data_IF_877502102741
#
_entry.id   IF_877502102741
#
_cell.length_a   1.000
_cell.length_b   1.000
_cell.length_c   1.000
_cell.angle_alpha   90.00
_cell.angle_beta   90.00
_cell.angle_gamma   90.00
#
_symmetry.space_group_name_H-M   'P 1'
#
loop_
_entity.id
_entity.type
_entity.pdbx_description
1 polymer ?
#
# COMPACT_ATOMS: atom_id res chain seq x y z
N UNK A 1 7.66 11.69 -29.66
CA UNK A 1 6.73 10.63 -28.53
C UNK A 1 6.78 10.79 -27.26
N UNK A 2 5.16 11.40 -26.91
CA UNK A 2 5.19 11.96 -25.91
C UNK A 2 5.37 10.84 -24.25
N UNK A 3 6.94 11.56 -23.67
CA UNK A 3 6.81 10.88 -22.30
C UNK A 3 5.95 11.09 -21.23
N UNK A 4 6.04 9.86 -20.67
CA UNK A 4 4.19 10.24 -20.10
C UNK A 4 5.01 10.34 -18.52
N UNK A 5 4.40 11.81 -17.56
CA UNK A 5 5.02 11.53 -16.41
C UNK A 5 5.59 10.77 -15.21
N UNK A 6 6.19 10.50 -14.07
CA UNK A 6 5.78 9.78 -13.44
C UNK A 6 4.92 9.57 -12.53
N UNK A 7 4.03 10.11 -12.63
CA UNK A 7 2.89 10.35 -11.67
C UNK A 7 1.62 9.39 -12.43
N UNK A 8 1.82 9.88 -14.25
CA UNK A 8 1.04 8.91 -15.52
C UNK A 8 1.95 7.45 -15.28
N UNK A 9 2.55 7.15 -15.28
CA UNK A 9 3.35 5.85 -15.17
C UNK A 9 2.71 4.78 -14.12
N UNK A 10 3.20 5.74 -12.47
CA UNK A 10 2.07 5.11 -11.70
C UNK A 10 1.14 4.83 -11.50
N UNK A 11 -0.13 5.62 -11.83
CA UNK A 11 -1.60 5.40 -12.18
C UNK A 11 -2.06 4.35 -13.11
N UNK A 12 -0.64 4.27 -14.19
CA UNK A 12 -1.01 3.01 -15.09
C UNK A 12 -0.20 1.67 -14.64
N UNK A 13 0.50 1.18 -13.53
CA UNK A 13 1.04 0.95 -13.38
C UNK A 13 -0.32 0.04 -12.38
N UNK A 14 -1.07 1.31 -11.36
CA UNK A 14 -2.05 0.77 -10.28
C UNK A 14 -3.14 0.32 -11.13
N UNK A 15 -3.30 0.56 -12.58
CA UNK A 15 -4.61 0.06 -12.81
C UNK A 15 -4.12 -1.52 -13.60
N UNK A 16 -3.09 -1.40 -14.61
CA UNK A 16 -2.23 -3.01 -14.50
C UNK A 16 -2.37 -3.85 -13.40
N UNK A 17 -1.92 -3.93 -12.34
CA UNK A 17 -1.95 -4.36 -11.17
C UNK A 17 -3.53 -4.87 -10.55
N UNK A 18 -4.57 -3.91 -10.59
CA UNK A 18 -5.95 -4.09 -10.00
C UNK A 18 -6.81 -4.95 -10.91
N UNK A 19 -6.06 -4.70 -12.31
CA UNK A 19 -6.66 -5.61 -13.85
C UNK A 19 -5.77 -7.01 -13.39
N UNK A 20 -4.79 -7.44 -13.30
CA UNK A 20 -3.97 -8.51 -12.68
C UNK A 20 -5.13 -9.42 -11.71
N UNK A 21 -5.03 -8.56 -10.86
CA UNK A 21 -5.62 -9.35 -9.46
C UNK A 21 -7.48 -9.18 -9.11
N UNK A 22 -8.01 -8.68 -10.49
CA UNK A 22 -9.34 -8.77 -10.65
C UNK A 22 -9.79 -7.56 -9.33
N UNK A 23 -9.39 -6.97 -8.83
CA UNK A 23 -9.93 -5.84 -8.40
C UNK A 23 -10.27 -4.58 -8.58
N UNK A 24 -11.18 -3.44 -8.13
CA UNK A 24 -11.60 -2.47 -8.76
C UNK A 24 -10.81 -1.28 -8.32
N UNK A 25 -10.27 -0.25 -9.51
CA UNK A 25 -9.45 0.58 -9.51
C UNK A 25 -9.92 1.13 -8.07
N UNK A 26 -9.48 1.88 -7.46
CA UNK A 26 -9.49 3.14 -6.10
C UNK A 26 -8.96 4.22 -6.71
N UNK A 27 -8.76 5.23 -6.89
CA UNK A 27 -8.21 6.23 -7.34
C UNK A 27 -7.32 6.61 -6.05
N UNK A 28 -5.88 6.88 -5.64
CA UNK A 28 -5.41 7.27 -4.79
C UNK A 28 -4.47 8.42 -4.95
N UNK A 29 -5.49 9.14 -3.98
CA UNK A 29 -4.52 10.57 -4.17
C UNK A 29 -3.40 11.08 -2.62
N UNK A 30 -2.18 11.81 -2.87
CA UNK A 30 -1.53 12.01 -2.37
C UNK A 30 -1.81 12.43 -0.45
N UNK A 31 -2.84 12.96 -0.91
CA UNK A 31 -3.46 13.61 0.89
C UNK A 31 -4.37 12.40 1.47
N UNK A 32 -3.80 11.16 0.78
CA UNK A 32 -5.08 9.81 1.37
C UNK A 32 -4.46 9.31 2.39
N UNK A 33 -4.87 8.84 4.11
CA UNK A 33 -3.78 8.60 4.53
C UNK A 33 -3.42 7.01 4.85
N UNK A 34 -2.31 6.79 5.41
CA UNK A 34 -1.71 5.23 5.30
C UNK A 34 -1.65 5.09 7.08
N UNK A 35 -1.29 4.09 7.53
CA UNK A 35 -0.71 3.88 9.01
C UNK A 35 0.21 2.78 8.56
N UNK A 36 1.42 2.99 8.91
CA UNK A 36 2.74 2.31 8.56
C UNK A 36 3.69 2.04 10.23
N UNK A 37 4.06 1.25 10.02
CA UNK A 37 4.90 0.69 11.34
C UNK A 37 6.53 0.96 10.60
N UNK A 38 6.69 2.13 10.65
CA UNK A 38 8.21 2.73 10.07
C UNK A 38 8.84 2.16 10.94
N UNK A 39 9.38 1.74 12.32
CA UNK A 39 10.13 0.93 12.37
C UNK A 39 10.53 -0.85 12.47
N UNK A 40 9.41 -0.97 11.34
CA UNK A 40 9.26 -2.74 11.15
C UNK A 40 9.67 -2.86 9.98
N UNK A 41 9.64 -1.30 9.30
CA UNK A 41 10.33 -1.55 7.67
C UNK A 41 11.61 -2.23 7.03
N UNK A 42 12.58 -2.30 8.05
CA UNK A 42 13.88 -2.85 7.58
C UNK A 42 13.42 -4.59 8.07
N UNK A 43 12.52 -5.05 8.39
CA UNK A 43 12.19 -6.56 8.89
C UNK A 43 11.59 -7.19 7.09
N UNK A 44 11.42 -8.21 7.12
CA UNK A 44 11.17 -8.70 5.86
C UNK A 44 10.12 -9.88 6.05
N UNK A 45 8.67 -10.49 4.86
CA UNK A 45 8.59 -9.31 4.30
C UNK A 45 7.84 -8.15 4.31
N UNK A 46 8.08 -7.09 3.49
CA UNK A 46 6.74 -5.90 4.41
C UNK A 46 5.61 -6.08 3.59
N UNK A 47 4.51 -6.14 4.50
CA UNK A 47 2.97 -6.41 4.34
C UNK A 47 2.03 -5.17 4.20
N UNK A 48 0.84 -5.35 3.59
CA UNK A 48 -0.26 -4.15 3.44
C UNK A 48 -1.03 -4.88 3.79
N UNK A 49 -2.34 -4.18 4.40
CA UNK A 49 -3.46 -4.74 4.50
C UNK A 49 -4.69 -3.65 4.28
N UNK A 50 -5.39 -4.25 3.52
CA UNK A 50 -6.26 -3.00 2.99
C UNK A 50 -7.48 -3.11 3.91
N UNK A 51 -7.98 -2.35 4.70
CA UNK A 51 -9.23 -2.70 5.78
C UNK A 51 -10.16 -1.48 5.28
N UNK A 52 -11.77 -1.48 5.68
CA UNK A 52 -12.65 -0.67 5.65
C UNK A 52 -12.34 0.40 6.44
N UNK A 53 -12.30 1.48 5.98
CA UNK A 53 -12.08 2.92 7.27
C UNK A 53 -13.25 2.78 8.36
N UNK A 54 -12.73 2.30 9.40
CA UNK A 54 -13.54 2.63 10.23
C UNK A 54 -14.27 3.49 10.66
N UNK A 55 -12.74 4.44 10.67
CA UNK A 55 -13.07 6.20 11.31
C UNK A 55 -13.19 7.18 10.35
N UNK A 56 -13.18 8.68 11.09
CA UNK A 56 -13.51 10.09 10.26
C UNK A 56 -12.46 9.89 9.14
N UNK A 57 -10.78 9.77 9.72
CA UNK A 57 -9.67 10.16 9.32
C UNK A 57 -9.36 8.65 7.94
N UNK A 58 -10.23 8.04 7.32
CA UNK A 58 -10.52 7.14 6.40
C UNK A 58 -9.14 6.44 6.03
N UNK A 59 -8.47 6.24 6.80
CA UNK A 59 -6.67 5.24 6.81
C UNK A 59 -7.82 4.09 6.26
N UNK A 60 -7.25 3.85 5.45
CA UNK A 60 -7.68 2.33 4.22
C UNK A 60 -6.49 1.34 4.51
N UNK A 61 -5.09 2.00 3.89
CA UNK A 61 -4.00 0.69 4.32
C UNK A 61 -3.16 0.99 6.03
N UNK A 62 -2.82 -0.39 6.21
CA UNK A 62 -2.00 -0.78 7.02
C UNK A 62 -0.57 -1.49 6.37
N UNK A 63 0.45 -0.57 6.92
CA UNK A 63 2.02 -1.11 6.14
C UNK A 63 2.58 -1.53 7.22
N UNK A 64 3.43 -3.12 7.37
CA UNK A 64 4.54 -3.01 8.29
C UNK A 64 5.60 -4.39 7.75
N UNK A 65 6.87 -4.42 8.35
CA UNK A 65 8.08 -4.89 7.79
C UNK A 65 7.78 -6.04 8.95
N UNK A 66 7.86 -7.97 8.62
CA UNK A 66 7.78 -9.05 9.44
C UNK A 66 6.55 -9.50 9.32
N UNK A 67 6.74 -9.74 11.25
CA UNK A 67 5.29 -10.60 11.35
C UNK A 67 4.92 -9.20 12.42
N UNK A 68 3.73 -8.76 12.54
CA UNK A 68 2.50 -8.27 13.10
C UNK A 68 2.54 -8.63 14.77
N UNK A 69 3.53 -8.39 15.92
CA UNK A 69 3.16 -8.95 17.13
C UNK A 69 1.83 -7.79 17.84
N UNK A 70 1.34 -8.76 18.91
CA UNK A 70 0.30 -7.98 19.42
C UNK A 70 0.13 -6.80 19.97
N UNK A 71 0.96 -5.80 19.75
CA UNK A 71 0.75 -4.62 20.18
C UNK A 71 0.47 -3.44 18.99
N UNK A 72 -0.76 -2.91 19.22
CA UNK A 72 -1.47 -1.88 18.12
C UNK A 72 -0.21 -0.57 18.68
N UNK A 73 0.64 -0.42 19.28
CA UNK A 73 1.08 1.05 19.39
C UNK A 73 2.27 1.32 18.33
N UNK A 74 2.38 0.76 17.39
CA UNK A 74 3.94 1.01 16.54
C UNK A 74 3.01 1.62 15.17
N UNK A 75 2.15 1.68 14.25
CA UNK A 75 1.56 2.64 13.31
C UNK A 75 1.83 4.11 13.33
N UNK A 76 2.20 4.70 12.94
CA UNK A 76 1.87 5.80 12.83
C UNK A 76 0.98 7.16 11.42
N UNK A 77 0.18 7.68 11.26
CA UNK A 77 -0.71 7.61 10.33
C UNK A 77 0.17 8.80 9.24
N UNK A 78 0.19 8.86 8.20
CA UNK A 78 1.28 9.75 7.03
C UNK A 78 0.26 9.61 6.08
N UNK A 79 0.71 11.09 5.08
CA UNK A 79 -0.46 10.84 4.11
C UNK A 79 0.31 9.67 3.19
N UNK A 80 0.10 9.67 1.50
CA UNK A 80 0.62 8.53 0.64
C UNK A 80 1.86 9.40 0.01
N UNK A 81 1.55 10.86 -0.07
CA UNK A 81 2.59 11.67 -0.25
C UNK A 81 3.87 11.26 0.57
N UNK A 82 4.04 11.65 1.76
CA UNK A 82 4.96 10.69 2.92
C UNK A 82 5.10 9.79 2.65
N UNK A 83 4.58 8.92 2.35
CA UNK A 83 4.97 7.00 2.15
C UNK A 83 5.91 6.91 0.56
N UNK A 84 6.03 7.74 -0.05
CA UNK A 84 6.55 7.64 -1.21
C UNK A 84 7.81 8.13 -1.19
N UNK A 85 8.25 8.99 0.10
CA UNK A 85 9.54 9.63 0.27
C UNK A 85 10.10 8.20 1.20
N UNK A 86 9.58 7.19 1.65
CA UNK A 86 9.81 6.44 2.82
C UNK A 86 10.01 4.64 2.44
N UNK A 87 9.21 4.37 1.49
CA UNK A 87 8.46 3.10 0.54
C UNK A 87 7.49 3.10 -0.53
N UNK A 88 8.35 3.85 -1.49
CA UNK A 88 7.55 3.90 -2.65
C UNK A 88 7.33 2.53 -3.52
N UNK A 89 7.97 1.71 -2.85
CA UNK A 89 7.35 -0.04 -3.49
C UNK A 89 6.25 0.15 -3.25
N UNK A 90 5.32 0.27 -2.15
CA UNK A 90 4.00 -0.13 -1.70
C UNK A 90 3.05 0.93 -2.88
N UNK A 91 3.82 2.05 -3.17
CA UNK A 91 2.64 3.14 -4.06
C UNK A 91 1.54 1.98 -5.20
N UNK A 92 2.10 1.61 -5.59
CA UNK A 92 1.16 0.50 -6.34
C UNK A 92 0.33 -0.56 -6.23
N UNK A 93 0.53 -0.46 -5.05
CA UNK A 93 -0.57 -1.37 -4.70
C UNK A 93 -1.53 -0.84 -3.85
N UNK A 94 -1.78 0.27 -3.47
CA UNK A 94 -2.84 1.27 -2.50
C UNK A 94 -3.74 1.38 -3.21
N UNK A 95 -4.08 1.03 -4.58
CA UNK A 95 -5.32 1.57 -5.64
C UNK A 95 -5.62 0.09 -5.33
N UNK A 96 -5.63 -1.70 -4.95
CA UNK A 96 -6.64 -2.37 -4.72
C UNK A 96 -7.36 -1.85 -3.82
N UNK A 97 -8.70 -2.76 -4.38
CA UNK A 97 -10.30 -2.32 -3.37
C UNK A 97 -9.65 -3.32 -1.56
N UNK A 98 -10.88 -2.78 -0.97
CA UNK A 98 -10.95 -3.16 0.05
C UNK A 98 -10.66 -4.42 0.33
N UNK A 99 -10.49 -5.25 1.33
CA UNK A 99 -9.85 -6.86 1.39
C UNK A 99 -8.68 -7.43 1.03
N UNK A 100 -8.32 -6.29 0.54
CA UNK A 100 -7.00 -6.79 -0.56
C UNK A 100 -5.64 -6.53 0.40
N UNK A 101 -4.87 -7.62 0.24
CA UNK A 101 -3.16 -7.43 1.08
C UNK A 101 -2.37 -7.61 -0.04
N UNK A 102 -1.18 -7.07 0.23
CA UNK A 102 0.25 -7.47 -0.66
C UNK A 102 1.52 -8.06 0.25
N UNK A 103 2.18 -8.67 -0.10
CA UNK A 103 3.55 -9.11 0.49
C UNK A 103 4.66 -8.95 -0.34
N UNK A 104 5.76 -7.90 -0.05
CA UNK A 104 6.60 -7.92 -1.39
C UNK A 104 8.40 -7.80 -0.22
N UNK A 105 9.40 -8.31 -0.89
CA UNK A 105 10.59 -8.61 -0.09
C UNK A 105 11.24 -8.01 -1.12
N UNK A 106 12.58 -8.04 -0.78
CA UNK A 106 14.13 -7.58 -1.33
C UNK A 106 14.70 -8.14 -2.21
N UNK A 107 13.81 -9.42 -2.32
CA UNK A 107 14.26 -10.57 -3.19
C UNK A 107 13.67 -10.41 -4.70
N UNK A 108 12.69 -9.63 -4.96
CA UNK A 108 11.45 -9.40 -5.59
C UNK A 108 10.69 -10.34 -5.70
N UNK A 109 10.36 -10.88 -4.82
CA UNK A 109 9.22 -11.83 -4.49
C UNK A 109 8.17 -10.85 -4.09
N UNK A 110 7.01 -10.55 -5.03
CA UNK A 110 5.51 -10.13 -4.46
C UNK A 110 4.28 -11.41 -4.42
N UNK A 111 3.47 -11.01 -3.58
CA UNK A 111 2.25 -11.74 -3.60
C UNK A 111 1.34 -11.13 -3.18
N UNK A 112 0.01 -10.80 -3.84
CA UNK A 112 -1.34 -10.21 -3.80
C UNK A 112 -2.34 -11.01 -3.83
N UNK A 113 -3.22 -10.78 -2.88
CA UNK A 113 -4.39 -11.62 -2.60
C UNK A 113 -5.27 -11.01 -1.70
N UNK A 114 -6.82 -11.21 -2.24
CA UNK A 114 -7.81 -10.77 -1.51
C UNK A 114 -8.18 -11.77 -0.14
N UNK A 115 -8.58 -11.62 0.98
CA UNK A 115 -8.83 -12.24 1.89
C UNK A 115 -10.65 -12.03 1.84
N UNK A 116 -11.02 -12.62 2.07
CA UNK A 116 -13.06 -13.50 2.36
C UNK A 116 -12.98 -12.37 3.07
#
# INVERSE_FOLDING_TARGET
MIQKSPLEELIAEQKLLCEEFDSAYIKVSGDDVVAVAVETLNQEPIVGIRKKPETEENVAWFIYGGELGDAEDFFQTMTVRELQDILPEALPYLALAEGFRFMIDREDYEDVWKED
#
